data_IF_783503500487
#
_entry.id   IF_783503500487
#
_cell.length_a   1.000
_cell.length_b   1.000
_cell.length_c   1.000
_cell.angle_alpha   90.00
_cell.angle_beta   90.00
_cell.angle_gamma   90.00
#
_symmetry.space_group_name_H-M   'P 1'
#
loop_
_entity.id
_entity.type
_entity.pdbx_description
1 polymer ?
#
# COMPACT_ATOMS: atom_id res chain seq x y z
N UNK A 1 -18.66 -94.91 -50.52
CA UNK A 1 -19.65 -94.44 -49.41
C UNK A 1 -20.75 -94.10 -49.20
N UNK A 2 -22.22 -94.75 -49.59
CA UNK A 2 -23.32 -93.77 -49.79
C UNK A 2 -23.59 -93.12 -48.54
N UNK A 3 -23.62 -91.11 -48.70
CA UNK A 3 -23.68 -90.52 -47.47
C UNK A 3 -25.23 -90.71 -47.42
N UNK A 4 -25.72 -90.82 -46.38
CA UNK A 4 -27.44 -91.13 -45.83
C UNK A 4 -27.77 -89.81 -46.53
N UNK A 5 -29.51 -89.89 -46.35
CA UNK A 5 -30.28 -88.80 -47.03
C UNK A 5 -30.42 -87.35 -45.28
N UNK A 6 -30.01 -88.12 -44.73
CA UNK A 6 -30.08 -87.06 -43.76
C UNK A 6 -28.72 -86.10 -43.43
N UNK A 7 -27.20 -86.63 -43.67
CA UNK A 7 -26.34 -86.26 -44.01
C UNK A 7 -26.20 -84.93 -45.18
N UNK A 8 -26.67 -85.58 -46.13
CA UNK A 8 -26.27 -84.34 -46.82
C UNK A 8 -27.38 -83.28 -47.02
N UNK A 9 -29.02 -83.00 -46.05
CA UNK A 9 -29.56 -82.35 -46.07
C UNK A 9 -29.19 -81.14 -44.78
N UNK A 10 -28.30 -82.03 -43.74
CA UNK A 10 -27.53 -81.22 -42.98
C UNK A 10 -26.35 -80.39 -43.62
N UNK A 11 -25.82 -80.67 -44.57
CA UNK A 11 -24.69 -80.37 -45.38
C UNK A 11 -25.11 -79.53 -46.20
N UNK A 12 -26.50 -79.30 -46.82
CA UNK A 12 -26.76 -78.37 -47.45
C UNK A 12 -27.12 -77.25 -47.06
N UNK A 13 -27.44 -77.24 -45.54
CA UNK A 13 -28.19 -75.95 -44.72
C UNK A 13 -26.85 -75.17 -43.54
N UNK A 14 -25.97 -76.22 -43.81
CA UNK A 14 -24.68 -75.91 -42.55
C UNK A 14 -23.95 -75.03 -43.59
N UNK A 15 -23.52 -75.37 -44.95
CA UNK A 15 -22.94 -74.68 -45.94
C UNK A 15 -23.08 -73.07 -46.24
N UNK A 16 -24.26 -72.69 -46.16
CA UNK A 16 -24.94 -71.33 -46.74
C UNK A 16 -24.17 -70.73 -45.20
N UNK A 17 -25.22 -71.20 -44.25
CA UNK A 17 -24.72 -70.76 -42.74
C UNK A 17 -23.15 -70.53 -42.32
N UNK A 18 -22.20 -70.96 -42.74
CA UNK A 18 -20.96 -71.03 -42.27
C UNK A 18 -20.71 -69.97 -43.05
N UNK A 19 -20.72 -70.12 -44.90
CA UNK A 19 -20.23 -68.76 -45.75
C UNK A 19 -20.75 -67.78 -45.34
N UNK A 20 -22.06 -67.40 -44.93
CA UNK A 20 -23.21 -66.02 -44.47
C UNK A 20 -22.03 -65.51 -43.04
N UNK A 21 -21.62 -66.41 -42.02
CA UNK A 21 -20.41 -66.07 -41.36
C UNK A 21 -19.01 -65.66 -41.54
N UNK A 22 -19.00 -66.48 -42.19
CA UNK A 22 -17.35 -66.06 -42.49
C UNK A 22 -17.16 -64.42 -43.90
N UNK A 23 -18.40 -64.29 -44.46
CA UNK A 23 -18.46 -63.05 -44.65
C UNK A 23 -19.19 -62.00 -44.22
N UNK A 24 -20.01 -62.54 -42.95
CA UNK A 24 -19.50 -61.19 -42.21
C UNK A 24 -17.93 -60.76 -41.39
N UNK A 25 -17.10 -61.61 -41.22
CA UNK A 25 -16.00 -61.70 -40.38
C UNK A 25 -14.59 -60.32 -41.51
N UNK A 26 -15.38 -60.88 -42.84
CA UNK A 26 -14.65 -59.88 -43.80
C UNK A 26 -15.31 -58.35 -43.94
N UNK A 27 -16.50 -57.92 -43.64
CA UNK A 27 -16.40 -56.84 -43.59
C UNK A 27 -16.05 -56.09 -42.66
N UNK A 28 -15.20 -55.66 -42.59
CA UNK A 28 -13.74 -54.68 -42.06
C UNK A 28 -14.68 -53.61 -42.76
N UNK A 29 -15.76 -52.99 -41.33
CA UNK A 29 -15.83 -51.65 -41.22
C UNK A 29 -14.72 -50.67 -41.26
N UNK A 30 -14.72 -49.89 -42.27
CA UNK A 30 -13.95 -48.90 -42.55
C UNK A 30 -14.59 -47.86 -41.67
N UNK A 31 -14.18 -48.32 -40.50
CA UNK A 31 -14.48 -46.90 -39.42
C UNK A 31 -13.48 -46.01 -39.81
N UNK A 32 -14.27 -45.13 -40.66
CA UNK A 32 -13.57 -43.74 -41.15
C UNK A 32 -13.40 -43.03 -39.97
N UNK A 33 -12.60 -43.24 -39.41
CA UNK A 33 -12.36 -42.40 -37.87
C UNK A 33 -12.65 -40.91 -38.55
N UNK A 34 -13.68 -40.25 -38.82
CA UNK A 34 -13.77 -38.82 -39.13
C UNK A 34 -13.27 -38.69 -38.02
N UNK A 35 -11.94 -38.07 -38.05
CA UNK A 35 -10.55 -37.11 -37.82
C UNK A 35 -11.62 -35.72 -36.94
N UNK A 36 -12.05 -36.24 -36.13
CA UNK A 36 -12.36 -34.41 -35.38
C UNK A 36 -11.19 -33.61 -35.68
N UNK A 37 -11.61 -33.00 -36.70
CA UNK A 37 -10.10 -32.06 -36.79
C UNK A 37 -11.11 -30.87 -35.66
N UNK A 38 -11.23 -31.15 -34.35
CA UNK A 38 -10.95 -30.04 -33.46
C UNK A 38 -10.27 -28.94 -33.72
N UNK A 39 -10.95 -28.36 -34.24
CA UNK A 39 -10.91 -26.77 -34.18
C UNK A 39 -9.99 -25.88 -33.74
N UNK A 40 -9.08 -26.44 -33.31
CA UNK A 40 -7.85 -25.95 -32.59
C UNK A 40 -7.81 -24.66 -32.32
N UNK A 41 -8.79 -23.53 -31.24
CA UNK A 41 -9.19 -22.45 -31.34
C UNK A 41 -7.09 -22.11 -31.12
N UNK A 42 -7.04 -21.76 -32.13
CA UNK A 42 -5.17 -20.74 -31.83
C UNK A 42 -5.33 -19.54 -30.63
N UNK A 43 -5.06 -20.21 -29.85
CA UNK A 43 -4.58 -18.78 -28.60
C UNK A 43 -3.14 -18.36 -28.88
N UNK A 44 -3.39 -16.96 -29.15
CA UNK A 44 -2.42 -16.41 -28.56
C UNK A 44 -1.45 -16.07 -26.79
N UNK A 45 -0.32 -17.39 -26.73
CA UNK A 45 -0.30 -17.02 -25.39
C UNK A 45 0.97 -16.31 -25.36
N UNK A 46 1.11 -15.64 -24.26
CA UNK A 46 2.49 -14.74 -24.43
C UNK A 46 3.18 -15.37 -23.05
N UNK A 47 4.10 -15.45 -23.22
CA UNK A 47 5.34 -16.20 -21.96
C UNK A 47 5.32 -14.97 -21.21
N UNK A 48 4.66 -15.16 -20.00
CA UNK A 48 5.28 -14.18 -18.67
C UNK A 48 5.96 -14.62 -17.84
N UNK A 49 7.10 -13.79 -17.59
CA UNK A 49 8.34 -14.23 -16.47
C UNK A 49 8.21 -13.03 -15.55
N UNK A 50 7.68 -13.63 -14.12
CA UNK A 50 7.60 -13.10 -12.92
C UNK A 50 8.84 -12.64 -12.85
N UNK A 51 8.36 -11.31 -12.38
CA UNK A 51 9.46 -10.27 -12.17
C UNK A 51 9.45 -9.68 -10.78
N UNK A 52 10.01 -9.37 -9.97
CA UNK A 52 10.28 -9.04 -8.63
C UNK A 52 9.58 -7.24 -8.71
N UNK A 53 8.34 -7.26 -8.34
CA UNK A 53 7.68 -6.34 -7.72
C UNK A 53 7.72 -5.69 -6.87
N UNK A 54 8.41 -4.26 -6.65
CA UNK A 54 8.15 -3.83 -5.06
C UNK A 54 6.86 -2.74 -5.76
N UNK A 55 5.75 -2.92 -4.88
CA UNK A 55 4.60 -2.00 -5.03
C UNK A 55 5.13 -0.29 -4.18
N UNK A 56 5.01 0.80 -4.96
CA UNK A 56 5.45 1.33 -4.81
C UNK A 56 4.22 2.46 -4.34
N UNK A 57 4.38 2.87 -3.40
CA UNK A 57 3.00 3.57 -2.40
C UNK A 57 3.60 5.24 -2.33
N UNK A 58 2.94 6.38 -2.84
CA UNK A 58 3.19 7.68 -3.07
C UNK A 58 2.29 8.07 -1.52
N UNK A 59 2.53 8.57 -1.15
CA UNK A 59 2.03 9.05 0.44
C UNK A 59 2.23 11.11 0.31
N UNK A 60 1.13 11.36 0.62
CA UNK A 60 1.32 12.76 1.33
C UNK A 60 1.42 13.17 2.69
N UNK A 61 2.88 13.70 2.87
CA UNK A 61 2.79 13.10 4.07
C UNK A 61 3.33 15.13 4.50
N UNK A 62 2.29 15.04 5.77
CA UNK A 62 2.84 16.65 6.78
C UNK A 62 4.21 16.20 7.77
N UNK A 63 5.02 17.26 7.19
CA UNK A 63 6.07 17.43 8.24
C UNK A 63 5.67 17.75 10.10
N UNK A 64 6.27 17.57 10.97
CA UNK A 64 5.84 17.48 12.41
C UNK A 64 7.13 17.85 12.96
N UNK A 65 7.40 19.30 13.81
CA UNK A 65 8.44 19.24 14.99
C UNK A 65 8.20 18.36 16.22
N UNK A 66 8.86 17.77 16.65
CA UNK A 66 9.02 16.77 18.01
C UNK A 66 9.04 17.71 19.04
N UNK A 67 10.08 18.97 18.74
CA UNK A 67 9.86 19.87 19.81
C UNK A 67 8.88 21.33 19.75
N UNK A 68 7.95 21.28 20.36
CA UNK A 68 7.02 22.77 20.08
C UNK A 68 6.95 23.23 21.49
N UNK A 69 6.96 24.24 21.82
CA UNK A 69 7.21 25.35 23.24
C UNK A 69 6.36 26.23 23.07
N UNK A 70 5.38 26.64 23.44
CA UNK A 70 4.43 27.89 23.71
C UNK A 70 5.64 28.38 25.34
N UNK A 71 5.91 29.37 24.85
CA UNK A 71 6.55 30.62 25.86
C UNK A 71 5.67 31.38 26.34
N UNK A 72 5.07 31.35 27.01
CA UNK A 72 4.33 32.25 28.53
C UNK A 72 4.42 33.01 28.65
N UNK A 73 3.85 34.39 28.66
CA UNK A 73 4.17 35.46 29.74
C UNK A 73 3.96 35.19 31.43
N UNK A 74 5.10 35.66 31.78
CA UNK A 74 5.26 35.35 33.23
C UNK A 74 4.32 36.39 33.94
N UNK A 75 3.78 37.70 33.28
CA UNK A 75 3.22 38.70 34.13
C UNK A 75 2.13 39.72 32.74
N UNK A 76 1.40 39.69 33.29
CA UNK A 76 0.82 40.85 32.75
C UNK A 76 1.01 42.17 32.03
N UNK A 77 0.88 42.38 30.74
CA UNK A 77 1.60 44.09 30.09
C UNK A 77 0.93 43.62 28.52
N UNK A 78 1.39 45.21 28.13
CA UNK A 78 1.50 45.38 26.81
C UNK A 78 2.90 44.99 25.99
N UNK A 79 2.74 43.98 24.79
CA UNK A 79 3.66 44.02 24.09
C UNK A 79 4.80 45.07 23.32
N UNK A 80 5.60 45.88 24.18
CA UNK A 80 6.01 47.04 23.63
C UNK A 80 7.25 46.63 22.56
N UNK A 81 7.78 45.51 22.68
CA UNK A 81 9.27 45.11 21.51
C UNK A 81 9.46 43.69 21.41
N UNK A 82 9.38 43.27 20.41
CA UNK A 82 9.56 42.04 20.13
C UNK A 82 10.82 42.08 19.26
N UNK A 83 11.91 40.71 20.05
CA UNK A 83 13.29 40.57 19.60
C UNK A 83 13.77 39.79 18.38
N UNK A 84 12.51 39.04 18.16
CA UNK A 84 12.24 38.22 16.48
C UNK A 84 11.11 38.11 16.02
N UNK A 85 11.19 37.88 14.76
CA UNK A 85 10.36 37.54 13.83
C UNK A 85 9.98 36.11 13.40
N UNK A 86 8.82 35.90 12.86
CA UNK A 86 8.36 34.69 12.52
C UNK A 86 9.45 34.15 11.52
N UNK A 87 9.76 32.85 11.52
CA UNK A 87 10.52 32.22 10.14
C UNK A 87 11.74 32.57 11.08
N UNK A 88 11.92 33.63 11.78
CA UNK A 88 13.73 33.10 12.47
C UNK A 88 14.05 32.24 13.38
N UNK A 89 15.44 32.16 13.07
CA UNK A 89 16.11 31.36 14.26
C UNK A 89 16.50 32.62 14.80
N UNK A 90 16.22 31.80 16.74
CA UNK A 90 16.51 32.56 18.01
C UNK A 90 17.54 31.10 19.17
N UNK A 91 18.27 32.18 20.12
CA UNK A 91 19.09 31.79 20.42
C UNK A 91 18.86 31.18 21.98
N UNK A 92 19.50 30.22 22.53
CA UNK A 92 18.68 30.24 23.98
C UNK A 92 18.64 31.41 24.61
N UNK A 93 18.09 32.08 25.56
CA UNK A 93 17.86 33.09 26.52
C UNK A 93 17.74 34.59 25.52
N UNK A 94 17.82 34.73 24.36
CA UNK A 94 18.10 35.59 23.75
C UNK A 94 15.78 36.48 23.89
N UNK A 95 15.57 37.68 23.71
CA UNK A 95 14.43 38.41 24.03
C UNK A 95 13.59 37.46 22.97
N UNK A 96 12.52 37.51 23.20
CA UNK A 96 11.38 37.00 22.53
C UNK A 96 10.32 38.10 22.42
N UNK A 97 9.73 38.80 23.42
CA UNK A 97 9.13 39.87 23.70
C UNK A 97 9.39 40.77 24.93
N UNK A 98 9.19 42.12 24.84
CA UNK A 98 9.61 42.90 26.14
C UNK A 98 8.10 43.49 26.70
N UNK A 99 7.67 42.98 27.87
CA UNK A 99 6.25 43.69 28.44
C UNK A 99 6.19 44.59 29.26
N UNK A 100 5.59 46.04 28.69
CA UNK A 100 5.44 46.94 29.15
C UNK A 100 4.34 46.82 30.29
N UNK A 101 5.13 47.20 32.02
CA UNK A 101 4.32 46.64 33.26
C UNK A 101 3.63 47.80 33.28
N UNK A 102 2.85 48.43 34.27
CA UNK A 102 2.23 50.09 34.29
C UNK A 102 3.49 51.00 35.49
N UNK A 103 4.12 49.81 36.08
CA UNK A 103 5.46 50.28 37.07
C UNK A 103 6.73 50.07 36.29
N UNK A 104 7.43 50.98 35.49
CA UNK A 104 9.04 50.87 35.64
C UNK A 104 9.61 50.03 35.33
N UNK A 105 8.61 48.68 35.39
CA UNK A 105 9.66 47.42 34.77
C UNK A 105 9.05 46.47 34.16
N UNK A 106 9.79 46.59 32.69
CA UNK A 106 9.81 45.68 31.08
C UNK A 106 10.54 44.21 31.86
N UNK A 107 9.25 43.38 31.99
CA UNK A 107 9.55 41.94 31.71
C UNK A 107 9.81 41.25 30.90
N UNK A 108 10.92 40.65 30.78
CA UNK A 108 11.50 40.52 29.10
C UNK A 108 10.86 38.80 29.38
N UNK A 109 10.33 37.83 28.29
CA UNK A 109 10.11 36.82 27.80
C UNK A 109 11.38 36.24 27.04
N UNK A 110 12.26 35.47 27.59
CA UNK A 110 13.30 34.59 26.81
C UNK A 110 12.91 33.47 26.08
N UNK A 111 13.85 32.98 25.28
CA UNK A 111 13.17 31.83 24.69
C UNK A 111 14.40 30.73 25.54
N UNK A 112 13.62 29.57 26.02
CA UNK A 112 14.04 29.01 26.65
C UNK A 112 15.12 27.87 26.13
N UNK A 113 15.06 27.43 25.03
CA UNK A 113 16.36 26.75 23.70
C UNK A 113 16.40 27.44 22.54
N UNK A 114 17.63 27.11 21.78
CA UNK A 114 17.51 27.56 20.28
C UNK A 114 16.76 26.81 19.30
N UNK A 115 15.83 27.50 18.47
CA UNK A 115 15.02 26.84 17.56
C UNK A 115 14.87 28.36 16.53
N UNK A 116 13.58 27.96 15.98
CA UNK A 116 12.86 28.75 15.14
C UNK A 116 11.90 29.26 15.52
N UNK A 117 11.35 30.32 15.24
CA UNK A 117 9.95 31.15 15.55
C UNK A 117 8.95 30.49 15.04
N UNK A 118 7.85 29.42 14.96
CA UNK A 118 6.74 29.32 14.43
C UNK A 118 5.66 30.55 14.69
N UNK A 119 5.61 31.30 15.55
CA UNK A 119 4.65 32.16 15.99
C UNK A 119 4.83 33.20 17.13
N UNK A 120 4.72 34.23 16.79
CA UNK A 120 4.95 35.34 17.81
C UNK A 120 3.71 36.10 18.18
N UNK A 121 3.33 36.93 18.72
CA UNK A 121 2.27 38.04 19.21
C UNK A 121 2.93 39.36 18.77
N UNK A 122 2.36 40.45 17.83
CA UNK A 122 2.72 41.56 17.81
C UNK A 122 2.54 42.99 18.71
N UNK A 123 3.22 43.84 18.59
CA UNK A 123 3.69 44.69 19.38
C UNK A 123 2.18 45.50 19.70
N UNK A 124 2.01 45.96 20.67
CA UNK A 124 0.71 46.98 20.89
C UNK A 124 -0.66 46.20 21.74
N UNK A 125 -0.09 44.36 21.39
CA UNK A 125 -1.09 43.74 22.10
C UNK A 125 -1.04 43.58 23.62
N UNK A 126 -1.68 43.16 24.15
CA UNK A 126 -1.82 42.96 25.69
C UNK A 126 -1.92 41.38 25.87
N UNK A 127 -0.72 40.96 26.81
CA UNK A 127 -0.80 39.37 27.49
C UNK A 127 -1.20 39.61 28.71
N UNK A 128 -2.16 38.84 28.69
CA UNK A 128 -2.19 38.48 30.19
C UNK A 128 -1.08 37.33 30.69
N UNK A 129 -0.52 37.75 32.02
CA UNK A 129 -0.03 36.06 32.45
C UNK A 129 -0.58 34.64 32.47
N UNK A 130 0.31 33.99 31.83
CA UNK A 130 0.54 33.01 31.29
C UNK A 130 -0.42 32.70 29.57
N UNK A 131 -0.67 33.95 28.88
CA UNK A 131 -0.69 34.11 27.73
C UNK A 131 0.40 33.83 26.59
N UNK A 132 0.31 33.16 25.78
CA UNK A 132 1.63 32.64 24.59
C UNK A 132 1.97 33.97 24.37
N UNK A 133 3.12 34.57 24.48
CA UNK A 133 3.90 34.88 23.80
C UNK A 133 4.78 34.62 22.46
N UNK A 134 5.67 33.83 22.10
CA UNK A 134 5.92 32.88 21.09
C UNK A 134 5.95 31.80 21.13
N UNK A 135 5.49 30.85 20.12
CA UNK A 135 5.74 29.50 19.96
C UNK A 135 7.29 29.14 19.48
N UNK A 136 8.07 28.25 19.60
CA UNK A 136 9.64 27.68 19.51
C UNK A 136 9.25 26.05 18.86
N UNK A 137 9.97 26.09 17.45
CA UNK A 137 10.41 24.67 17.30
C UNK A 137 11.27 24.29 17.23
N UNK A 138 12.11 22.97 17.48
CA UNK A 138 13.22 22.46 16.62
C UNK A 138 12.92 22.26 15.24
N UNK A 139 13.36 21.76 14.32
CA UNK A 139 13.20 21.09 13.05
C UNK A 139 13.94 20.35 12.82
N UNK A 140 15.06 19.85 13.86
CA UNK A 140 15.88 18.66 14.04
C UNK A 140 15.94 18.09 15.63
N UNK A 141 15.45 16.75 15.05
CA UNK A 141 14.78 15.80 14.24
C UNK A 141 13.61 16.33 13.80
N UNK A 142 13.02 16.26 12.64
CA UNK A 142 11.45 16.30 11.81
C UNK A 142 11.12 14.91 11.59
N UNK A 143 9.36 15.13 12.06
CA UNK A 143 8.95 13.94 12.05
C UNK A 143 7.86 14.03 10.68
N UNK A 144 7.24 12.77 9.73
CA UNK A 144 6.70 12.85 9.01
C UNK A 144 5.70 11.87 9.59
N UNK A 145 4.29 12.81 9.23
CA UNK A 145 3.46 11.70 9.52
C UNK A 145 2.46 11.17 7.88
N UNK A 146 2.22 10.12 7.70
CA UNK A 146 1.57 9.44 6.43
C UNK A 146 0.51 9.11 6.20
N UNK A 147 -0.69 9.27 6.06
CA UNK A 147 -1.79 8.49 6.31
C UNK A 147 -1.82 7.67 5.35
N UNK A 148 -1.80 5.83 5.31
CA UNK A 148 -1.82 5.35 4.25
C UNK A 148 -3.06 4.92 4.17
N UNK A 149 -4.06 5.20 2.97
CA UNK A 149 -5.04 4.61 2.70
C UNK A 149 -5.60 3.17 2.73
N UNK A 150 -6.83 3.00 3.19
CA UNK A 150 -7.04 1.51 3.55
C UNK A 150 -6.44 0.42 2.55
N UNK A 151 -6.96 0.57 1.34
CA UNK A 151 -6.93 -0.05 0.46
C UNK A 151 -5.00 -0.58 -0.33
N UNK A 152 -3.80 0.38 0.12
CA UNK A 152 -2.98 0.64 0.20
C UNK A 152 -2.26 -0.41 1.63
N UNK A 153 -3.35 -0.42 2.54
CA UNK A 153 -2.22 -1.60 4.17
C UNK A 153 -2.16 -2.93 3.62
N UNK A 154 -2.41 -3.01 2.49
CA UNK A 154 -2.42 -4.81 2.45
C UNK A 154 -0.96 -5.05 1.92
N UNK A 155 -0.61 -4.11 0.77
CA UNK A 155 0.64 -3.88 0.40
C UNK A 155 1.80 -3.32 1.77
N UNK A 156 1.66 -2.67 2.82
CA UNK A 156 2.58 -2.52 4.03
C UNK A 156 2.59 -3.47 4.62
N UNK A 157 1.51 -4.17 5.18
CA UNK A 157 1.38 -6.06 5.78
C UNK A 157 2.30 -7.13 5.21
N UNK A 158 2.29 -6.93 4.41
CA UNK A 158 3.31 -8.03 3.42
C UNK A 158 4.65 -8.06 3.80
N UNK A 159 5.11 -7.28 4.22
CA UNK A 159 6.28 -6.72 4.84
C UNK A 159 7.12 -7.35 5.94
N UNK A 160 5.37 -7.29 6.98
CA UNK A 160 5.60 -7.74 8.31
C UNK A 160 5.30 -9.12 9.21
N UNK A 161 4.57 -9.88 7.98
CA UNK A 161 4.33 -11.29 8.36
C UNK A 161 5.42 -11.91 7.96
N UNK A 162 6.29 -11.76 7.05
CA UNK A 162 7.26 -12.69 6.78
C UNK A 162 8.71 -12.24 7.99
N UNK A 163 8.35 -11.39 8.78
CA UNK A 163 9.41 -11.23 10.31
C UNK A 163 8.93 -12.13 11.16
N UNK A 164 7.91 -12.82 10.77
CA UNK A 164 6.97 -13.98 11.88
C UNK A 164 6.98 -15.38 11.93
N UNK A 165 7.83 -15.85 10.88
CA UNK A 165 7.56 -17.44 10.64
C UNK A 165 9.06 -17.23 10.14
N UNK A 166 9.74 -16.90 10.93
CA UNK A 166 11.16 -17.51 11.15
C UNK A 166 11.99 -17.79 11.72
N UNK A 167 10.84 -18.36 13.27
CA UNK A 167 11.34 -19.17 14.21
C UNK A 167 11.82 -20.56 14.28
#
# INVERSE_FOLDING_TARGET
>A
MKLTKNIRISLIILIPITLWMISGFFKSENIDAKKETSDLFSVQTNLSKATEYQPLIKLKATSYSETKVDVKAKTSGEVVKIGAIQGKFIKKDEVLCSLGVVELNRTEVKAPFSGFIEKITKPGNFLERGQVCATIIKLDPITFFAGVPEYDINNCLLYTSDAADEE
#
